data_IF_526096257360
#
_entry.id   IF_526096257360
#
_cell.length_a   1.000
_cell.length_b   1.000
_cell.length_c   1.000
_cell.angle_alpha   90.00
_cell.angle_beta   90.00
_cell.angle_gamma   90.00
#
_symmetry.space_group_name_H-M   'P 1'
#
loop_
_entity.id
_entity.type
_entity.pdbx_description
1 polymer ?
#
# COMPACT_ATOMS: atom_id res chain seq x y z
N UNK A 1 25.11 -13.72 18.28
CA UNK A 1 24.73 -13.07 16.74
C UNK A 1 23.92 -13.33 15.35
N UNK A 2 24.44 -14.77 15.26
CA UNK A 2 24.23 -15.74 14.38
C UNK A 2 22.15 -15.70 14.36
N UNK A 3 21.74 -16.30 15.37
CA UNK A 3 20.75 -16.44 15.14
C UNK A 3 19.63 -14.98 14.94
N UNK A 4 20.24 -13.69 15.43
CA UNK A 4 19.40 -12.71 15.21
C UNK A 4 19.35 -12.03 13.79
N UNK A 5 20.41 -12.39 13.10
CA UNK A 5 20.63 -12.21 11.17
C UNK A 5 19.64 -13.11 11.00
N UNK A 6 19.53 -14.67 11.40
CA UNK A 6 18.67 -15.43 10.80
C UNK A 6 17.42 -14.86 10.78
N UNK A 7 16.65 -14.80 12.12
CA UNK A 7 15.49 -13.78 12.44
C UNK A 7 14.70 -12.99 11.72
N UNK A 8 16.15 -11.84 11.67
CA UNK A 8 15.49 -10.91 10.92
C UNK A 8 15.66 -11.18 8.94
N UNK A 9 16.50 -11.79 9.05
CA UNK A 9 16.13 -12.19 7.25
C UNK A 9 14.85 -12.91 6.73
N UNK A 10 14.52 -13.86 8.05
CA UNK A 10 13.14 -14.98 7.70
C UNK A 10 12.27 -14.28 7.81
N UNK A 11 12.31 -13.37 8.70
CA UNK A 11 11.06 -12.27 9.06
C UNK A 11 10.53 -11.30 7.85
N UNK A 12 11.78 -10.70 7.17
CA UNK A 12 11.22 -9.62 5.94
C UNK A 12 11.24 -10.57 4.44
N UNK A 13 11.74 -11.41 4.57
CA UNK A 13 11.78 -13.07 3.20
C UNK A 13 10.08 -12.92 3.82
N UNK A 14 9.55 -13.22 5.00
CA UNK A 14 7.93 -13.67 5.27
C UNK A 14 7.25 -12.62 4.44
N UNK A 15 7.57 -11.12 4.88
CA UNK A 15 6.89 -9.98 4.63
C UNK A 15 6.67 -9.50 3.54
N UNK A 16 7.67 -9.92 2.90
CA UNK A 16 8.29 -9.35 1.22
C UNK A 16 7.39 -10.49 0.13
N UNK A 17 7.24 -12.07 0.25
CA UNK A 17 6.58 -12.56 -0.17
C UNK A 17 5.18 -12.17 0.23
N UNK A 18 4.50 -11.80 1.28
CA UNK A 18 2.91 -11.21 1.87
C UNK A 18 2.70 -10.13 0.66
N UNK A 19 3.48 -9.30 0.90
CA UNK A 19 3.68 -7.68 0.12
C UNK A 19 3.66 -8.33 -1.69
N UNK A 20 4.24 -9.54 -2.09
CA UNK A 20 4.18 -9.64 -3.35
C UNK A 20 2.75 -10.62 -3.59
N UNK A 21 2.50 -11.26 -2.89
CA UNK A 21 1.20 -11.97 -2.81
C UNK A 21 -0.21 -11.10 -3.06
N UNK A 22 -0.04 -10.17 -2.34
CA UNK A 22 -0.73 -8.92 -2.10
C UNK A 22 -0.84 -7.74 -3.23
N UNK A 23 0.03 -8.17 -3.90
CA UNK A 23 0.57 -7.35 -5.05
C UNK A 23 0.18 -8.20 -6.71
N UNK A 24 0.31 -9.30 -6.65
CA UNK A 24 -0.36 -10.40 -7.70
C UNK A 24 -1.63 -10.57 -7.92
N UNK A 25 -2.21 -10.75 -6.45
CA UNK A 25 -3.53 -10.67 -6.38
C UNK A 25 -4.54 -9.59 -5.42
N UNK A 26 -4.71 -8.74 -6.44
CA UNK A 26 -5.53 -7.62 -5.79
C UNK A 26 -6.61 -7.55 -5.56
N UNK A 27 -7.52 -8.26 -6.48
CA UNK A 27 -8.80 -8.90 -6.43
C UNK A 27 -8.85 -9.92 -5.80
N UNK A 28 -9.58 -9.77 -4.82
CA UNK A 28 -9.95 -11.24 -4.04
C UNK A 28 -11.78 -11.99 -3.89
N UNK A 29 -11.35 -12.90 -3.74
CA UNK A 29 -13.24 -12.96 -3.60
C UNK A 29 -13.86 -12.44 -2.72
N UNK A 30 -15.44 -11.89 -2.92
CA UNK A 30 -15.57 -11.27 -1.52
C UNK A 30 -15.92 -12.26 -0.39
N UNK A 31 -15.63 -11.84 0.68
CA UNK A 31 -15.84 -13.24 2.23
C UNK A 31 -16.60 -13.17 2.49
N UNK A 32 -17.73 -11.63 2.40
CA UNK A 32 -18.74 -11.84 2.74
C UNK A 32 -19.83 -12.56 2.10
N UNK A 33 -19.97 -12.71 0.64
CA UNK A 33 -20.72 -13.10 -0.19
C UNK A 33 -20.58 -14.63 -0.38
N UNK A 34 -18.71 -14.74 -0.03
CA UNK A 34 -18.22 -16.23 -0.62
C UNK A 34 -18.02 -16.07 -2.39
N UNK A 35 -18.25 -14.72 -2.71
CA UNK A 35 -18.14 -15.05 -4.37
C UNK A 35 -20.05 -15.11 -5.25
N UNK A 36 -20.33 -15.49 -4.13
CA UNK A 36 -22.04 -15.28 -4.90
C UNK A 36 -22.12 -14.39 -5.18
N UNK A 37 -22.00 -12.95 -4.86
CA UNK A 37 -22.05 -11.57 -5.18
C UNK A 37 -23.98 -11.12 -4.36
N UNK A 38 -24.56 -12.31 -4.10
CA UNK A 38 -25.58 -11.98 -3.33
C UNK A 38 -25.79 -12.25 -2.14
N UNK A 39 -26.57 -11.54 -1.25
CA UNK A 39 -26.84 -12.19 -0.01
C UNK A 39 -28.27 -12.28 0.32
N UNK A 40 -28.50 -13.50 1.18
CA UNK A 40 -29.76 -13.51 1.47
C UNK A 40 -30.34 -12.64 2.65
N UNK A 41 -31.13 -11.50 2.64
CA UNK A 41 -32.22 -10.70 3.69
C UNK A 41 -32.86 -11.47 4.83
N UNK A 42 -32.21 -11.80 5.86
CA UNK A 42 -32.43 -12.52 7.18
C UNK A 42 -33.91 -12.37 7.00
N UNK A 43 -34.80 -11.06 7.08
CA UNK A 43 -36.16 -10.82 7.11
C UNK A 43 -37.24 -10.84 5.87
N UNK A 44 -36.83 -11.19 4.83
CA UNK A 44 -37.46 -10.79 3.82
C UNK A 44 -37.41 -12.16 2.71
N UNK A 45 -36.48 -12.99 2.71
CA UNK A 45 -36.29 -13.62 2.13
C UNK A 45 -36.17 -13.58 1.05
N UNK A 46 -35.65 -12.63 -0.10
CA UNK A 46 -35.33 -11.74 -1.15
C UNK A 46 -33.82 -11.80 -0.98
N UNK A 47 -33.06 -12.28 -1.77
CA UNK A 47 -31.84 -12.20 -2.69
C UNK A 47 -31.60 -10.66 -2.90
N UNK A 48 -30.51 -10.06 -2.08
CA UNK A 48 -30.21 -8.68 -2.44
C UNK A 48 -29.12 -8.67 -2.55
N UNK A 49 -28.61 -7.42 -3.36
CA UNK A 49 -27.01 -7.76 -4.04
C UNK A 49 -26.08 -7.60 -2.96
N UNK A 50 -25.03 -7.90 -2.39
CA UNK A 50 -24.42 -7.93 -1.48
C UNK A 50 -23.51 -6.46 -0.99
N UNK A 51 -24.09 -5.82 -0.45
CA UNK A 51 -23.61 -4.02 0.10
C UNK A 51 -22.05 -4.19 0.16
N UNK A 52 -21.44 -5.19 0.44
CA UNK A 52 -19.81 -4.97 0.02
C UNK A 52 -19.35 -5.14 -1.29
N UNK A 53 -19.75 -5.67 -2.47
CA UNK A 53 -19.48 -5.91 -3.46
C UNK A 53 -20.22 -5.47 -4.29
N UNK A 54 -21.57 -4.80 -4.29
CA UNK A 54 -22.52 -4.43 -5.02
C UNK A 54 -22.67 -5.18 -6.30
N UNK A 55 -22.27 -6.50 -5.80
CA UNK A 55 -22.75 -7.65 -7.22
C UNK A 55 -21.53 -8.05 -8.15
N UNK A 56 -20.62 -7.52 -7.72
CA UNK A 56 -19.26 -7.40 -8.49
C UNK A 56 -18.83 -9.02 -8.75
N UNK A 57 -19.13 -9.90 -7.34
CA UNK A 57 -18.28 -10.94 -6.52
C UNK A 57 -17.08 -11.11 -6.34
N UNK A 58 -15.99 -9.88 -6.35
CA UNK A 58 -15.03 -9.41 -6.48
C UNK A 58 -14.46 -8.26 -5.81
N UNK A 59 -13.73 -7.88 -4.48
CA UNK A 59 -13.50 -7.20 -3.83
C UNK A 59 -12.08 -6.95 -3.30
N UNK A 60 -11.92 -5.61 -4.25
CA UNK A 60 -10.21 -5.34 -4.19
C UNK A 60 -9.96 -5.42 -2.73
N UNK A 61 -8.90 -5.82 -2.03
CA UNK A 61 -8.55 -6.18 -0.82
C UNK A 61 -8.39 -4.73 0.01
N UNK A 62 -9.29 -4.45 0.92
CA UNK A 62 -8.25 -3.66 1.64
C UNK A 62 -6.52 -3.69 2.20
N UNK A 63 -6.05 -2.65 1.49
CA UNK A 63 -4.88 -2.45 1.23
C UNK A 63 -3.68 -3.26 0.16
N UNK A 64 -4.38 -3.86 -0.88
CA UNK A 64 -3.82 -3.70 -2.06
C UNK A 64 -3.51 -2.35 -2.71
N UNK A 65 -4.73 -1.50 -2.75
CA UNK A 65 -3.89 -0.25 -3.11
C UNK A 65 -3.07 0.83 -2.38
N UNK A 66 -2.87 0.30 -1.01
CA UNK A 66 -2.01 0.98 -0.36
C UNK A 66 -0.58 -0.09 -0.78
N UNK A 67 -0.12 -0.75 -0.91
CA UNK A 67 0.80 -1.85 -1.18
C UNK A 67 1.14 -1.21 -2.51
N UNK A 68 -0.01 -1.16 -3.42
CA UNK A 68 0.57 -0.57 -4.75
C UNK A 68 0.99 0.21 -4.36
N UNK A 69 0.07 1.43 -4.38
CA UNK A 69 1.12 2.52 -3.91
C UNK A 69 2.51 3.28 -3.40
N UNK A 70 2.68 2.55 -2.40
CA UNK A 70 3.94 2.45 -1.85
C UNK A 70 4.80 1.89 -2.51
N UNK A 71 4.73 0.17 -3.02
CA UNK A 71 5.29 -0.23 -4.22
C UNK A 71 5.99 0.57 -5.10
N UNK A 72 4.96 1.52 -6.23
CA UNK A 72 5.30 2.29 -7.05
C UNK A 72 6.12 3.08 -6.48
N UNK A 73 5.73 4.07 -5.24
CA UNK A 73 6.77 5.43 -4.54
C UNK A 73 8.10 4.99 -4.45
N UNK A 74 8.09 3.50 -3.56
CA UNK A 74 9.38 2.86 -3.19
C UNK A 74 10.20 2.85 -4.73
N UNK A 75 9.58 2.69 -5.77
CA UNK A 75 10.59 2.02 -7.20
C UNK A 75 10.40 3.55 -7.62
N UNK A 76 9.89 4.74 -7.46
CA UNK A 76 10.59 6.21 -7.96
C UNK A 76 11.17 6.72 -7.39
N UNK A 77 11.08 6.56 -6.23
CA UNK A 77 12.34 6.76 -5.27
C UNK A 77 13.37 6.18 -5.82
N UNK A 78 13.71 4.84 -5.96
CA UNK A 78 15.03 4.01 -5.94
C UNK A 78 15.32 4.55 -7.88
N UNK A 79 14.62 4.74 -8.61
CA UNK A 79 14.89 5.17 -10.16
C UNK A 79 15.49 6.89 -9.71
N UNK A 80 14.56 7.38 -8.79
CA UNK A 80 15.44 8.99 -8.75
C UNK A 80 16.73 8.78 -8.00
N UNK A 81 16.94 7.97 -7.04
CA UNK A 81 18.36 8.05 -6.54
C UNK A 81 19.21 7.13 -7.95
N UNK A 82 18.83 6.49 -8.30
CA UNK A 82 19.99 6.10 -9.25
C UNK A 82 20.34 7.27 -10.49
N UNK A 83 19.31 7.93 -11.14
CA UNK A 83 19.56 9.40 -11.23
C UNK A 83 20.10 10.49 -10.96
N UNK A 84 20.30 10.59 -9.76
CA UNK A 84 20.67 11.50 -8.70
C UNK A 84 22.22 10.91 -9.23
N UNK A 85 22.52 9.80 -8.48
CA UNK A 85 23.87 8.94 -8.96
C UNK A 85 24.44 9.44 -9.58
N UNK A 86 23.25 9.21 -11.23
CA UNK A 86 24.12 9.39 -12.65
C UNK A 86 24.03 11.02 -12.90
N UNK A 87 23.63 11.56 -12.37
CA UNK A 87 23.99 13.17 -12.24
C UNK A 87 24.85 13.59 -11.10
N UNK A 88 25.27 12.89 -10.41
CA UNK A 88 26.72 13.20 -9.57
C UNK A 88 27.96 13.20 -10.10
N UNK A 89 28.15 11.80 -11.08
CA UNK A 89 29.28 11.46 -11.71
C UNK A 89 29.39 12.69 -13.05
N UNK A 90 28.10 13.41 -13.62
CA UNK A 90 28.33 14.41 -14.33
C UNK A 90 28.93 15.82 -13.56
N UNK A 91 29.40 15.75 -12.28
CA UNK A 91 29.68 16.55 -11.42
C UNK A 91 28.64 17.48 -11.18
N UNK A 92 27.32 17.47 -11.34
CA UNK A 92 25.92 17.99 -11.42
C UNK A 92 25.78 17.67 -9.37
N UNK A 93 25.87 18.45 -8.47
CA UNK A 93 25.67 18.13 -7.37
C UNK A 93 24.20 18.69 -7.07
N UNK A 94 23.03 17.82 -6.68
CA UNK A 94 21.36 18.17 -7.12
C UNK A 94 21.58 18.97 -5.22
N UNK A 95 21.04 19.98 -5.05
CA UNK A 95 20.87 20.96 -3.76
C UNK A 95 20.11 20.10 -3.53
N UNK A 96 19.81 19.52 -1.98
CA UNK A 96 19.31 19.11 -1.13
C UNK A 96 17.72 19.73 -1.11
N UNK A 97 16.58 19.50 -1.51
CA UNK A 97 15.35 20.69 -1.57
C UNK A 97 15.18 20.28 0.32
N UNK A 98 15.79 21.45 1.17
CA UNK A 98 15.11 21.79 2.12
C UNK A 98 13.55 21.52 2.23
N UNK A 99 13.15 20.77 3.16
CA UNK A 99 11.69 20.31 2.97
C UNK A 99 11.22 21.64 4.13
N UNK A 100 10.56 22.78 3.42
CA UNK A 100 9.83 23.93 4.21
C UNK A 100 8.82 23.54 4.92
N UNK A 101 8.75 22.70 5.74
CA UNK A 101 7.78 22.07 6.70
C UNK A 101 7.44 23.43 7.86
N UNK A 102 8.28 24.55 7.89
CA UNK A 102 8.36 25.39 8.67
C UNK A 102 7.08 26.14 8.58
N UNK A 103 6.23 26.68 9.77
CA UNK A 103 5.23 27.80 9.70
C UNK A 103 4.03 27.61 9.00
N UNK A 104 3.03 26.71 9.74
CA UNK A 104 1.39 27.34 10.03
C UNK A 104 1.13 26.86 11.30
N UNK A 105 1.94 26.88 12.56
CA UNK A 105 1.49 26.79 13.88
C UNK A 105 1.51 27.53 14.68
N UNK A 106 2.29 28.61 14.55
CA UNK A 106 2.53 29.85 15.71
C UNK A 106 1.34 30.94 15.62
N UNK A 107 0.32 31.02 15.04
CA UNK A 107 -0.58 32.12 14.69
C UNK A 107 -1.80 31.56 15.81
N UNK A 108 -2.66 30.37 16.35
CA UNK A 108 -3.36 30.17 17.19
C UNK A 108 -3.09 30.40 18.76
N UNK A 109 -2.33 30.88 19.15
CA UNK A 109 -1.93 30.90 20.79
C UNK A 109 -2.38 32.56 21.13
N UNK A 110 -2.64 33.44 20.45
CA UNK A 110 -2.81 35.18 20.51
C UNK A 110 -4.23 35.42 20.27
N UNK A 111 -5.40 34.94 20.95
CA UNK A 111 -6.68 35.08 21.01
C UNK A 111 -6.92 34.77 22.13
#
# INVERSE_FOLDING_TARGET
MQAAVTIFLATTAVVAGWALWLLAHPIGACRRCAGRGVARQLFTNRLTVCGRCHGARLVRRIGATFVHRTYWSLRDDARRSDHLAALEQRGFSPQPLHDTTHTTSERQHQQ
#
